data_IF_793846762255
#
_entry.id   IF_793846762255
#
_cell.length_a   1.000
_cell.length_b   1.000
_cell.length_c   1.000
_cell.angle_alpha   90.00
_cell.angle_beta   90.00
_cell.angle_gamma   90.00
#
_symmetry.space_group_name_H-M   'P 1'
#
loop_
_entity.id
_entity.type
_entity.pdbx_description
1 polymer ?
#
# COMPACT_ATOMS: atom_id res chain seq x y z
N UNK A 1 14.18 -2.57 7.71
CA UNK A 1 12.94 -2.90 7.87
C UNK A 1 12.40 -4.18 7.34
N UNK A 2 12.50 -5.54 8.22
CA UNK A 2 12.08 -6.81 7.73
C UNK A 2 10.77 -7.27 8.11
N UNK A 3 9.80 -6.72 7.84
CA UNK A 3 8.17 -7.14 7.70
C UNK A 3 7.84 -7.74 6.28
N UNK A 4 8.09 -8.85 6.42
CA UNK A 4 7.14 -9.71 4.98
C UNK A 4 8.24 -9.96 3.87
N UNK A 5 9.23 -10.00 4.02
CA UNK A 5 10.28 -9.89 2.80
C UNK A 5 10.91 -11.33 2.41
N UNK A 6 11.06 -12.13 3.69
CA UNK A 6 11.65 -13.67 3.81
C UNK A 6 10.56 -14.36 4.29
N UNK A 7 10.09 -15.17 3.04
CA UNK A 7 9.40 -16.24 3.56
C UNK A 7 9.73 -17.52 2.61
N UNK A 8 9.62 -18.36 3.60
CA UNK A 8 10.06 -20.13 3.18
C UNK A 8 8.73 -20.30 3.43
N UNK A 9 7.90 -21.39 2.44
CA UNK A 9 7.38 -22.01 2.41
C UNK A 9 7.23 -23.08 1.50
N UNK A 10 5.99 -24.55 1.30
CA UNK A 10 6.13 -25.39 0.53
C UNK A 10 5.24 -24.69 -0.49
N UNK A 11 5.33 -24.98 -1.82
CA UNK A 11 3.86 -24.44 -2.45
C UNK A 11 2.77 -24.73 -1.99
N UNK A 12 1.97 -25.37 -1.35
CA UNK A 12 0.50 -25.08 -0.73
C UNK A 12 0.59 -24.11 0.07
N UNK A 13 1.33 -23.82 1.09
CA UNK A 13 1.48 -23.19 2.01
C UNK A 13 1.42 -21.46 1.20
N UNK A 14 2.51 -21.67 0.42
CA UNK A 14 2.65 -20.23 -0.39
C UNK A 14 1.71 -19.69 -0.96
N UNK A 15 0.52 -20.78 -1.79
CA UNK A 15 -0.66 -20.97 -2.26
C UNK A 15 -1.46 -19.94 -1.90
N UNK A 16 -1.54 -19.92 -0.56
CA UNK A 16 -2.47 -19.69 0.62
C UNK A 16 -1.51 -17.90 0.92
N UNK A 17 -0.90 -17.70 1.51
CA UNK A 17 -0.34 -16.65 2.02
C UNK A 17 0.35 -15.73 0.69
N UNK A 18 0.43 -15.67 -0.45
CA UNK A 18 0.72 -14.76 -1.31
C UNK A 18 -0.42 -13.90 -1.90
N UNK A 19 -1.44 -13.79 -1.56
CA UNK A 19 -2.30 -12.81 -1.38
C UNK A 19 -2.12 -11.86 -0.06
N UNK A 20 -1.60 -11.79 0.75
CA UNK A 20 -1.59 -10.89 1.82
C UNK A 20 -0.58 -9.34 1.82
N UNK A 21 0.44 -9.53 0.71
CA UNK A 21 1.14 -8.28 0.58
C UNK A 21 0.24 -7.10 -0.31
N UNK A 22 -0.76 -8.19 -1.33
CA UNK A 22 -1.93 -7.00 -1.71
C UNK A 22 -2.55 -6.08 -0.48
N UNK A 23 -3.18 -6.74 0.40
CA UNK A 23 -3.77 -6.60 1.77
C UNK A 23 -2.93 -5.42 2.05
N UNK A 24 -1.65 -5.93 2.60
CA UNK A 24 -0.99 -4.78 2.96
C UNK A 24 -0.56 -3.51 2.66
N UNK A 25 -0.65 -3.44 1.41
CA UNK A 25 -0.30 -2.06 0.34
C UNK A 25 -1.91 -1.23 -0.03
N UNK A 26 -2.47 -2.23 -0.35
CA UNK A 26 -4.12 -1.42 -0.10
C UNK A 26 -4.15 -0.69 0.97
N UNK A 27 -3.46 -1.36 2.51
CA UNK A 27 -4.94 -1.13 3.74
C UNK A 27 -3.28 -0.20 3.65
N UNK A 28 -2.47 0.34 3.16
CA UNK A 28 -1.20 1.40 3.42
C UNK A 28 -1.74 2.73 2.49
N UNK A 29 -1.80 1.99 1.35
CA UNK A 29 -2.70 2.87 0.69
C UNK A 29 -3.98 3.84 0.50
N UNK A 30 -5.09 2.79 1.47
CA UNK A 30 -6.51 3.51 2.12
C UNK A 30 -6.04 4.64 3.40
N UNK A 31 -5.02 3.97 4.35
CA UNK A 31 -4.42 5.13 5.74
C UNK A 31 -4.05 6.50 5.04
N UNK A 32 -2.94 6.36 4.07
CA UNK A 32 -2.12 7.28 3.71
C UNK A 32 -3.67 8.29 2.61
N UNK A 33 -4.12 8.13 2.01
CA UNK A 33 -5.32 8.11 1.35
C UNK A 33 -6.06 9.25 2.24
N UNK A 34 -6.80 8.60 3.50
CA UNK A 34 -7.21 9.06 4.47
C UNK A 34 -6.44 10.22 5.29
N UNK A 35 -5.56 10.21 5.81
CA UNK A 35 -4.51 11.37 6.34
C UNK A 35 -4.52 12.48 5.92
N UNK A 36 -4.23 12.16 4.07
CA UNK A 36 -4.61 13.28 3.02
C UNK A 36 -5.54 13.81 3.19
N UNK A 37 -6.84 13.29 3.06
CA UNK A 37 -8.26 13.72 2.68
C UNK A 37 -8.74 14.72 4.19
N UNK A 38 -8.03 14.36 5.58
CA UNK A 38 -8.71 15.03 6.67
C UNK A 38 -7.46 16.28 6.58
N UNK A 39 -6.18 16.10 6.15
CA UNK A 39 -5.14 17.51 6.10
C UNK A 39 -5.48 18.53 5.05
N UNK A 40 -5.97 17.91 3.71
CA UNK A 40 -6.84 19.09 2.97
C UNK A 40 -8.10 19.48 3.10
N UNK A 41 -8.91 18.51 3.93
CA UNK A 41 -10.47 19.21 4.28
C UNK A 41 -11.30 18.18 3.41
N UNK A 42 -10.84 17.79 2.32
CA UNK A 42 -11.74 17.14 1.60
C UNK A 42 -12.21 15.92 1.45
N UNK A 43 -13.27 15.61 0.94
CA UNK A 43 -13.64 13.91 0.45
C UNK A 43 -12.47 13.34 0.23
N UNK A 44 -12.90 12.15 0.61
CA UNK A 44 -11.83 10.84 0.02
C UNK A 44 -11.60 10.98 -1.63
N UNK A 45 -12.76 11.16 -2.13
CA UNK A 45 -13.06 11.03 -4.12
C UNK A 45 -12.27 12.03 -4.27
N UNK A 46 -12.08 13.04 -3.83
CA UNK A 46 -10.93 14.31 -3.85
C UNK A 46 -9.73 14.76 -3.87
N UNK A 47 -9.14 13.54 -3.24
CA UNK A 47 -7.91 13.39 -3.15
C UNK A 47 -7.28 13.24 -4.61
N UNK A 48 -6.03 13.85 -4.83
CA UNK A 48 -5.03 14.00 -5.81
C UNK A 48 -3.98 12.32 -5.48
N UNK A 49 -4.49 11.76 -6.91
CA UNK A 49 -3.76 10.46 -6.86
C UNK A 49 -2.50 10.34 -6.84
N UNK A 50 -1.60 11.48 -7.56
CA UNK A 50 -0.41 11.60 -8.19
C UNK A 50 0.40 11.95 -6.66
N UNK A 51 -0.50 12.72 -5.87
CA UNK A 51 0.40 13.12 -4.20
C UNK A 51 0.04 11.87 -3.31
N UNK A 52 -0.69 11.26 -3.37
CA UNK A 52 -0.81 9.61 -2.79
C UNK A 52 0.26 8.27 -3.26
N UNK A 53 0.78 8.80 -4.30
CA UNK A 53 1.17 7.49 -5.08
C UNK A 53 2.74 7.81 -4.98
N UNK A 54 3.06 9.51 -4.75
CA UNK A 54 4.69 9.68 -4.43
C UNK A 54 4.71 9.72 -3.49
N UNK A 55 3.97 9.93 -2.53
CA UNK A 55 3.61 9.07 -0.97
C UNK A 55 4.04 8.01 -0.43
N UNK A 56 3.46 6.78 -1.17
CA UNK A 56 3.68 5.30 -1.16
C UNK A 56 5.07 5.04 -1.65
N UNK A 57 5.28 5.63 -2.88
CA UNK A 57 6.87 4.99 -3.83
C UNK A 57 8.11 6.16 -2.40
N UNK A 58 7.56 6.87 -2.01
CA UNK A 58 8.62 7.56 -0.68
C UNK A 58 8.25 6.70 0.52
N UNK A 59 7.74 5.50 0.33
CA UNK A 59 7.59 4.35 1.71
C UNK A 59 8.01 3.19 1.36
N UNK A 60 8.37 3.01 -0.09
CA UNK A 60 8.80 1.92 -0.32
C UNK A 60 7.86 1.06 -1.25
N UNK A 61 6.57 1.60 -1.40
CA UNK A 61 5.93 0.80 -2.66
C UNK A 61 5.37 1.46 -4.09
N UNK A 62 6.70 0.66 -4.73
CA UNK A 62 7.12 0.80 -5.72
C UNK A 62 6.20 0.58 -7.05
N UNK A 63 6.39 1.08 -8.12
CA UNK A 63 5.49 0.75 -9.55
C UNK A 63 4.28 0.95 -9.21
N UNK A 64 3.81 1.72 -8.76
CA UNK A 64 2.39 2.69 -8.70
C UNK A 64 2.12 3.36 -9.86
N UNK A 65 3.29 4.18 -10.23
CA UNK A 65 2.70 5.37 -11.29
C UNK A 65 3.40 5.21 -12.44
N UNK A 66 3.38 4.21 -13.29
CA UNK A 66 3.05 3.14 -14.46
C UNK A 66 1.96 2.97 -15.36
#
# INVERSE_FOLDING_TARGET
MFAGRILSADPVAFASVRGMPQCIAMGQATGTAAALALDAGCAVQQIDASRLIAQLTGRGIDRLAR
#
